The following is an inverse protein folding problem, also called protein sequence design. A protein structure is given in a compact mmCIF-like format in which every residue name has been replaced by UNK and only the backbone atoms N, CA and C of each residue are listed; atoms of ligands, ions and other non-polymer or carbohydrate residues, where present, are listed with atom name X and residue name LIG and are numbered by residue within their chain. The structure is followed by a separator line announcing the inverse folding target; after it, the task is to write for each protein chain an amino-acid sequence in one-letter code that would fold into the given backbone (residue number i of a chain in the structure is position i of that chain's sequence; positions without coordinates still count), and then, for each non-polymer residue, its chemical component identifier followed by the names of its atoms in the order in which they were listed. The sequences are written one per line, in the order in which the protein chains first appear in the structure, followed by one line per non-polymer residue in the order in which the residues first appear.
data_IF_137562329194
#
_entry.id   IF_137562329194
#
_cell.length_a   1.000
_cell.length_b   1.000
_cell.length_c   1.000
_cell.angle_alpha   90.00
_cell.angle_beta   90.00
_cell.angle_gamma   90.00
#
_symmetry.space_group_name_H-M   'P 1'
#
loop_
_entity.id
_entity.type
_entity.pdbx_description
1 polymer ?
#
# COMPACT_ATOMS: atom_id res chain seq x y z
N UNK A 1 12.13 -8.19 8.20
CA UNK A 1 10.79 -8.59 8.52
C UNK A 1 10.56 -9.62 7.87
N UNK A 2 9.84 -10.71 9.11
CA UNK A 2 9.57 -11.65 8.81
C UNK A 2 8.17 -12.23 8.63
N UNK A 3 7.49 -13.17 7.91
CA UNK A 3 6.47 -13.41 7.21
C UNK A 3 6.35 -15.04 8.12
N UNK A 4 5.56 -15.38 8.98
CA UNK A 4 5.01 -16.71 9.14
C UNK A 4 4.29 -16.74 8.34
N UNK A 5 4.41 -18.00 7.26
CA UNK A 5 2.85 -18.96 6.83
C UNK A 5 3.07 -19.88 7.25
N UNK A 6 1.88 -20.33 8.02
CA UNK A 6 1.41 -21.43 8.59
C UNK A 6 1.88 -22.63 7.36
N UNK A 7 1.07 -22.27 6.64
CA UNK A 7 1.47 -23.32 5.24
C UNK A 7 2.38 -23.72 4.45
N UNK A 8 3.41 -22.81 4.63
CA UNK A 8 4.85 -23.72 4.31
C UNK A 8 6.01 -23.83 5.60
N UNK A 9 6.41 -25.39 5.63
CA UNK A 9 7.25 -25.90 6.82
C UNK A 9 8.64 -25.21 6.61
N UNK A 10 8.71 -24.24 6.14
CA UNK A 10 10.22 -23.38 5.09
C UNK A 10 9.79 -22.22 6.03
N UNK A 11 10.22 -21.87 7.49
CA UNK A 11 10.85 -20.28 7.98
C UNK A 11 11.73 -19.68 6.54
N UNK A 12 11.13 -18.86 6.33
CA UNK A 12 12.16 -17.71 5.20
C UNK A 12 12.26 -16.55 6.32
N UNK A 13 13.66 -16.58 6.72
CA UNK A 13 14.33 -15.58 7.78
C UNK A 13 14.71 -14.49 6.27
N UNK A 14 14.94 -13.56 6.61
CA UNK A 14 15.35 -12.00 5.81
C UNK A 14 16.09 -11.72 6.46
N UNK A 15 17.72 -12.21 6.46
CA UNK A 15 18.89 -11.42 6.90
C UNK A 15 19.51 -10.08 5.87
N UNK A 16 19.81 -8.99 6.71
CA UNK A 16 19.99 -8.35 5.60
C UNK A 16 21.80 -8.01 5.77
N UNK A 17 22.35 -7.83 4.60
CA UNK A 17 23.79 -7.92 4.61
C UNK A 17 24.20 -6.19 3.98
N UNK A 18 24.95 -5.58 4.48
CA UNK A 18 26.00 -4.68 3.82
C UNK A 18 27.91 -5.95 3.85
N UNK A 19 28.22 -4.88 1.80
CA UNK A 19 29.60 -6.02 1.76
C UNK A 19 30.35 -5.69 2.79
N UNK A 20 31.04 -6.62 2.80
CA UNK A 20 32.74 -6.36 3.82
C UNK A 20 32.34 -7.50 5.46
N UNK A 21 30.88 -7.77 5.45
CA UNK A 21 30.93 -9.04 6.79
C UNK A 21 31.25 -10.27 6.43
N UNK A 22 32.46 -11.66 6.56
CA UNK A 22 32.32 -12.67 6.36
C UNK A 22 31.34 -13.35 7.26
N UNK A 23 30.37 -14.33 6.30
CA UNK A 23 30.17 -15.38 7.09
C UNK A 23 30.73 -16.73 7.51
N UNK A 24 30.91 -16.89 8.79
CA UNK A 24 31.56 -18.60 8.84
C UNK A 24 30.30 -19.10 8.37
N UNK A 25 30.38 -20.00 7.32
CA UNK A 25 29.69 -21.36 6.87
C UNK A 25 29.31 -21.09 5.05
N UNK A 26 30.29 -21.89 4.42
CA UNK A 26 29.70 -21.99 2.59
C UNK A 26 28.40 -22.79 2.29
N UNK A 27 27.41 -22.28 3.24
CA UNK A 27 26.17 -23.33 2.89
C UNK A 27 24.66 -23.01 2.85
N UNK A 28 24.79 -21.84 2.42
CA UNK A 28 23.60 -21.07 2.37
C UNK A 28 23.33 -21.03 0.47
N UNK A 29 22.19 -21.34 0.06
CA UNK A 29 21.66 -21.12 -1.31
C UNK A 29 21.16 -19.30 -1.49
N UNK A 30 21.76 -18.79 -2.25
CA UNK A 30 21.45 -17.21 -2.72
C UNK A 30 20.40 -17.82 -3.59
N UNK A 31 19.26 -17.12 -3.74
CA UNK A 31 18.14 -17.29 -4.30
C UNK A 31 17.81 -15.94 -4.96
N UNK A 32 18.78 -15.05 -5.24
CA UNK A 32 18.46 -13.53 -6.47
C UNK A 32 19.45 -12.60 -5.57
N UNK A 33 20.12 -11.81 -6.21
CA UNK A 33 20.87 -10.70 -5.89
C UNK A 33 19.58 -9.24 -6.15
N UNK A 34 18.87 -8.42 -5.13
CA UNK A 34 18.80 -7.46 -5.53
C UNK A 34 19.11 -5.71 -5.81
N UNK A 35 19.58 -5.16 -6.24
CA UNK A 35 20.15 -4.01 -6.20
C UNK A 35 19.52 -2.76 -5.96
N UNK A 36 19.74 -2.08 -4.94
CA UNK A 36 19.13 -0.96 -4.67
C UNK A 36 19.81 0.11 -4.20
N UNK A 37 19.97 1.60 -4.79
CA UNK A 37 21.03 2.29 -4.67
C UNK A 37 22.62 2.35 -4.16
N UNK A 38 22.98 1.14 -4.56
CA UNK A 38 24.63 0.71 -4.51
C UNK A 38 24.65 -0.09 -3.42
N UNK A 39 23.26 -0.99 -3.14
CA UNK A 39 23.19 -1.81 -2.01
C UNK A 39 22.98 -2.68 -2.34
N UNK A 40 23.69 -3.97 -2.69
CA UNK A 40 22.93 -5.24 -3.28
C UNK A 40 22.56 -6.39 -1.42
N UNK A 41 21.19 -6.38 -1.92
CA UNK A 41 20.59 -7.33 -1.40
C UNK A 41 20.58 -8.95 -1.98
N UNK A 42 21.06 -9.85 -0.62
CA UNK A 42 20.97 -11.01 -1.31
C UNK A 42 19.96 -11.94 -0.41
N UNK A 43 19.26 -12.61 -1.24
CA UNK A 43 18.17 -13.38 -0.75
C UNK A 43 18.56 -14.46 -0.27
N UNK A 44 18.91 -14.78 1.01
CA UNK A 44 19.25 -16.39 1.05
C UNK A 44 18.07 -17.51 2.41
N UNK A 45 18.09 -18.15 1.52
CA UNK A 45 17.55 -19.70 2.26
C UNK A 45 18.01 -20.42 3.16
N UNK A 46 17.58 -20.16 4.59
CA UNK A 46 18.78 -21.25 5.87
C UNK A 46 17.97 -22.46 5.44
N UNK A 47 19.05 -23.10 6.21
CA UNK A 47 18.71 -24.40 6.23
C UNK A 47 18.09 -25.01 7.63
N UNK A 48 17.93 -26.04 8.39
CA UNK A 48 16.91 -26.54 9.26
C UNK A 48 18.32 -26.51 10.19
N UNK A 49 19.17 -26.79 10.20
CA UNK A 49 20.51 -26.54 11.17
C UNK A 49 21.13 -25.22 11.28
N UNK A 50 21.08 -24.17 10.33
CA UNK A 50 21.42 -22.92 10.19
C UNK A 50 20.33 -22.31 11.73
N UNK A 51 18.74 -22.42 11.53
CA UNK A 51 17.69 -21.81 11.93
C UNK A 51 17.91 -21.93 13.75
N UNK A 52 18.64 -23.68 13.97
CA UNK A 52 18.26 -23.89 15.19
C UNK A 52 19.61 -23.44 15.88
N UNK A 53 20.75 -22.99 15.11
CA UNK A 53 21.78 -22.03 15.62
C UNK A 53 21.52 -21.12 15.31
N UNK A 54 21.02 -19.94 14.72
CA UNK A 54 20.32 -18.80 15.08
C UNK A 54 19.50 -18.60 16.41
N UNK A 55 18.69 -19.83 16.52
CA UNK A 55 17.20 -19.69 17.83
C UNK A 55 18.56 -19.46 18.72
N UNK A 56 19.45 -20.58 18.90
CA UNK A 56 20.19 -20.69 20.13
C UNK A 56 21.41 -19.70 20.52
N UNK A 57 21.61 -19.32 19.37
CA UNK A 57 23.16 -17.72 19.51
C UNK A 57 22.49 -16.68 19.52
N UNK A 58 21.70 -16.05 18.96
CA UNK A 58 20.87 -15.32 18.25
C UNK A 58 20.35 -14.62 19.56
N UNK A 59 19.83 -13.12 19.39
CA UNK A 59 18.91 -12.27 20.15
C UNK A 59 17.46 -12.22 19.59
N UNK A 60 17.45 -13.45 19.05
CA UNK A 60 15.94 -13.66 19.06
C UNK A 60 15.28 -14.75 19.18
N UNK A 61 14.29 -14.47 20.29
CA UNK A 61 13.40 -15.25 20.97
C UNK A 61 12.07 -15.78 20.17
N UNK A 62 11.83 -16.63 19.81
CA UNK A 62 10.69 -17.18 19.11
C UNK A 62 9.61 -16.84 19.98
N UNK A 63 9.50 -17.23 21.19
CA UNK A 63 8.31 -16.58 22.31
C UNK A 63 7.73 -15.63 22.35
N UNK A 64 9.10 -14.44 21.83
CA UNK A 64 8.58 -13.20 22.09
C UNK A 64 8.10 -12.34 20.73
N UNK A 65 7.95 -13.52 19.18
CA UNK A 65 7.72 -13.01 18.59
C UNK A 65 5.75 -12.67 18.01
N UNK A 66 5.75 -11.28 18.30
CA UNK A 66 4.40 -11.09 18.32
C UNK A 66 4.23 -10.87 16.84
N UNK A 67 2.66 -11.36 16.10
CA UNK A 67 2.22 -11.36 15.07
C UNK A 67 1.93 -9.39 14.66
N UNK A 68 2.63 -9.40 13.28
CA UNK A 68 2.41 -7.92 13.23
C UNK A 68 1.34 -8.13 11.78
N UNK A 69 0.69 -7.00 11.62
CA UNK A 69 -0.46 -6.82 10.73
C UNK A 69 0.57 -7.24 9.37
N UNK A 70 -0.64 -7.90 8.82
CA UNK A 70 0.34 -8.74 7.48
C UNK A 70 -0.01 -7.30 6.46
N UNK A 71 1.40 -7.30 5.73
CA UNK A 71 2.21 -6.09 4.31
C UNK A 71 2.20 -7.50 3.46
N UNK A 72 1.43 -6.83 2.11
CA UNK A 72 2.26 -7.40 0.84
C UNK A 72 2.17 -6.50 -0.11
N UNK A 73 2.66 -6.75 -1.06
CA UNK A 73 3.16 -6.51 -2.62
C UNK A 73 2.67 -7.20 -3.75
N UNK A 74 2.59 -6.43 -4.50
CA UNK A 74 1.98 -7.17 -6.25
C UNK A 74 2.45 -6.35 -7.05
N UNK A 75 3.43 -6.70 -8.09
CA UNK A 75 4.53 -5.78 -8.82
C UNK A 75 4.38 -6.80 -10.26
N UNK A 76 4.33 -5.77 -11.30
CA UNK A 76 4.09 -6.61 -12.79
C UNK A 76 5.77 -6.21 -13.23
N UNK A 77 6.07 -7.67 -13.32
CA UNK A 77 8.54 -7.80 -13.48
C UNK A 77 8.29 -6.55 -15.15
N UNK A 78 7.18 -6.77 -15.97
CA UNK A 78 7.19 -6.86 -17.31
C UNK A 78 6.45 -4.85 -17.66
N UNK A 79 6.54 -4.47 -16.05
CA UNK A 79 5.63 -2.52 -16.08
C UNK A 79 4.38 -2.76 -16.81
N UNK A 80 3.82 -3.76 -17.13
CA UNK A 80 2.12 -3.57 -17.74
C UNK A 80 1.26 -3.36 -16.22
N UNK A 81 0.61 -2.80 -16.62
CA UNK A 81 -0.54 -2.03 -15.74
C UNK A 81 -1.55 -3.01 -16.33
N UNK A 82 -2.32 -4.14 -15.50
CA UNK A 82 -3.32 -5.11 -15.51
C UNK A 82 -4.25 -5.03 -14.51
N UNK A 83 -5.41 -5.00 -14.74
CA UNK A 83 -6.74 -5.30 -13.59
C UNK A 83 -5.97 -6.88 -12.79
N UNK A 84 -4.95 -7.31 -13.49
CA UNK A 84 -4.75 -8.89 -12.26
C UNK A 84 -4.09 -8.35 -11.48
N UNK A 85 -3.26 -7.29 -11.20
CA UNK A 85 -2.72 -7.14 -10.45
C UNK A 85 -3.48 -6.80 -8.86
N UNK A 86 -4.53 -6.03 -9.50
CA UNK A 86 -5.26 -5.85 -8.25
C UNK A 86 -6.63 -7.05 -7.55
N UNK A 87 -6.48 -7.99 -8.53
CA UNK A 87 -7.07 -9.22 -7.91
C UNK A 87 -6.62 -10.03 -7.07
N UNK A 88 -5.36 -9.94 -7.57
CA UNK A 88 -4.03 -10.70 -6.84
C UNK A 88 -3.60 -9.93 -5.83
N UNK A 89 -3.65 -8.84 -5.45
CA UNK A 89 -4.14 -8.16 -4.18
C UNK A 89 -5.17 -8.10 -3.22
N UNK A 90 -6.14 -8.55 -3.90
CA UNK A 90 -7.38 -8.94 -3.30
C UNK A 90 -7.49 -10.27 -2.73
N UNK A 91 -6.96 -10.94 -2.92
CA UNK A 91 -6.53 -12.60 -3.21
C UNK A 91 -5.43 -12.43 -1.76
N UNK A 92 -4.56 -11.46 -1.70
CA UNK A 92 -3.83 -11.70 -0.76
C UNK A 92 -4.00 -11.22 0.59
N UNK A 93 -5.05 -9.61 0.32
CA UNK A 93 -5.92 -9.45 1.09
C UNK A 93 -6.63 -10.44 1.80
N UNK A 94 -7.59 -11.30 1.18
CA UNK A 94 -8.54 -12.71 1.61
C UNK A 94 -7.57 -13.27 2.60
N UNK A 95 -6.86 -13.75 2.27
CA UNK A 95 -5.37 -14.78 2.59
C UNK A 95 -5.06 -14.04 3.91
N UNK A 96 -4.85 -13.03 4.43
CA UNK A 96 -4.27 -11.97 5.26
C UNK A 96 -5.61 -11.65 6.73
N UNK A 97 -6.42 -12.21 6.23
CA UNK A 97 -7.61 -11.96 7.06
C UNK A 97 -7.59 -12.67 8.72
N UNK A 98 -6.45 -13.76 8.73
CA UNK A 98 -6.24 -14.42 9.90
C UNK A 98 -5.70 -13.66 11.34
N UNK A 99 -4.82 -12.71 10.22
CA UNK A 99 -3.83 -11.54 10.88
C UNK A 99 -5.10 -10.40 11.59
N UNK A 100 -6.07 -10.38 10.67
CA UNK A 100 -6.78 -8.93 11.38
C UNK A 100 -7.53 -9.27 12.46
N UNK A 101 -7.36 -7.82 13.12
CA UNK A 101 -8.27 -7.72 14.34
C UNK A 101 -9.80 -7.06 14.15
N UNK A 102 -11.06 -7.54 15.07
CA UNK A 102 -12.28 -7.59 14.73
C UNK A 102 -12.56 -6.61 16.25
N UNK A 103 -13.76 -5.75 15.49
CA UNK A 103 -14.28 -4.88 16.82
C UNK A 103 -15.23 -5.64 17.51
N UNK A 104 -15.87 -5.03 18.25
CA UNK A 104 -16.75 -6.00 19.43
C UNK A 104 -18.25 -6.31 18.68
N UNK A 105 -18.40 -5.96 16.99
CA UNK A 105 -19.76 -6.45 16.74
C UNK A 105 -19.10 -7.86 15.96
N UNK A 106 -18.15 -7.88 15.73
CA UNK A 106 -16.97 -9.60 15.07
C UNK A 106 -17.37 -8.98 13.49
N UNK A 107 -17.74 -8.22 13.19
CA UNK A 107 -18.04 -7.53 11.76
C UNK A 107 -17.22 -6.60 10.98
N UNK A 108 -17.17 -5.54 11.85
CA UNK A 108 -16.16 -4.30 11.98
C UNK A 108 -14.29 -4.74 12.01
N UNK A 109 -13.71 -5.35 10.95
CA UNK A 109 -12.54 -4.87 10.68
C UNK A 109 -11.60 -3.78 11.13
N UNK A 110 -10.43 -3.72 11.81
CA UNK A 110 -9.73 -2.68 12.06
C UNK A 110 -8.88 -1.59 11.15
N UNK A 111 -9.14 -2.70 9.99
CA UNK A 111 -8.57 -1.70 8.76
C UNK A 111 -8.03 -2.39 7.55
N UNK A 112 -8.11 -2.48 5.97
CA UNK A 112 -7.86 -3.18 4.77
C UNK A 112 -7.60 -1.94 3.99
N UNK A 113 -6.88 -2.32 2.82
CA UNK A 113 -6.58 -0.72 2.16
C UNK A 113 -5.45 -1.63 0.91
N UNK A 114 -5.35 -1.21 -0.37
CA UNK A 114 -4.54 -1.23 -1.38
C UNK A 114 -4.43 -0.23 -1.34
N UNK A 115 -2.94 0.04 -1.59
CA UNK A 115 -1.90 1.52 -2.55
C UNK A 115 -1.98 1.22 -3.72
N UNK A 116 -2.82 1.99 -4.93
CA UNK A 116 -1.94 1.36 -6.33
C UNK A 116 -1.64 2.95 -7.02
N UNK A 117 -0.49 2.71 -8.48
CA UNK A 117 -0.66 3.86 -9.49
C UNK A 117 -2.28 4.36 -9.98
N UNK A 118 -1.88 5.65 -10.03
CA UNK A 118 -3.83 6.59 -10.50
C UNK A 118 -4.07 5.40 -11.86
N UNK A 119 -5.55 5.24 -11.35
CA UNK A 119 -6.08 4.20 -12.47
C UNK A 119 -6.93 5.34 -13.42
N UNK A 120 -5.88 5.77 -14.54
CA UNK A 120 -5.93 6.95 -15.36
C UNK A 120 -7.30 6.56 -16.10
N UNK A 121 -7.52 5.42 -16.75
CA UNK A 121 -8.64 5.37 -17.41
C UNK A 121 -10.26 4.58 -16.90
N UNK A 122 -10.11 4.65 -15.72
CA UNK A 122 -11.12 5.02 -14.57
C UNK A 122 -11.33 6.09 -14.18
N UNK A 123 -10.41 7.44 -14.14
CA UNK A 123 -10.53 8.33 -13.65
C UNK A 123 -11.08 9.44 -14.59
N UNK A 124 -10.78 9.25 -16.58
CA UNK A 124 -11.31 9.86 -17.43
C UNK A 124 -12.34 9.42 -17.56
N UNK A 125 -13.00 8.38 -17.35
CA UNK A 125 -14.35 7.94 -17.42
C UNK A 125 -15.26 8.67 -16.74
N UNK A 126 -15.13 8.27 -15.20
CA UNK A 126 -15.75 8.77 -14.70
C UNK A 126 -15.80 10.34 -14.14
N UNK A 127 -14.98 11.07 -14.63
CA UNK A 127 -14.92 12.62 -14.23
C UNK A 127 -15.72 13.18 -15.69
N UNK A 128 -14.95 12.57 -17.45
CA UNK A 128 -16.20 12.73 -17.91
C UNK A 128 -17.43 12.49 -17.71
N UNK A 129 -18.02 11.72 -17.06
CA UNK A 129 -19.39 11.11 -17.36
C UNK A 129 -20.08 11.91 -16.10
N UNK A 130 -19.03 12.99 -15.11
CA UNK A 130 -20.12 13.65 -14.10
C UNK A 130 -19.89 14.74 -14.43
N UNK A 131 -18.72 15.64 -15.03
CA UNK A 131 -18.50 17.04 -15.06
C UNK A 131 -18.68 17.08 -16.32
N UNK A 132 -18.20 16.14 -17.09
CA UNK A 132 -18.27 16.53 -18.49
C UNK A 132 -16.78 17.00 -18.97
N UNK A 133 -16.12 16.76 -18.14
CA UNK A 133 -14.48 17.68 -18.01
C UNK A 133 -13.51 16.55 -18.88
N UNK A 134 -12.34 16.83 -19.65
CA UNK A 134 -11.61 16.23 -20.21
C UNK A 134 -10.14 16.19 -19.44
N UNK A 135 -9.75 14.92 -18.82
CA UNK A 135 -8.40 15.57 -17.56
C UNK A 135 -6.91 15.11 -18.79
N UNK A 136 -6.06 16.21 -18.41
CA UNK A 136 -4.66 16.04 -18.49
C UNK A 136 -4.24 15.20 -19.00
N UNK A 137 -2.72 14.78 -19.52
CA UNK A 137 -2.42 13.57 -20.06
C UNK A 137 -1.89 13.29 -18.23
N UNK A 138 -1.15 11.57 -17.89
CA UNK A 138 -1.01 11.24 -17.09
C UNK A 138 0.19 11.81 -16.77
N UNK A 139 0.74 12.46 -15.61
CA UNK A 139 1.85 13.01 -14.83
C UNK A 139 1.40 14.32 -14.89
N UNK A 140 0.60 15.18 -15.87
CA UNK A 140 0.19 16.59 -15.79
C UNK A 140 -1.15 16.76 -14.72
N UNK A 141 -1.73 15.75 -14.12
CA UNK A 141 -2.62 15.83 -13.01
C UNK A 141 -2.13 14.76 -11.97
N UNK A 142 -2.56 15.30 -10.27
CA UNK A 142 -2.91 14.22 -9.63
C UNK A 142 -3.79 14.38 -9.00
N UNK A 143 -4.49 13.02 -8.12
CA UNK A 143 -5.39 12.47 -7.18
C UNK A 143 -4.63 12.89 -5.84
N UNK A 144 -6.05 12.89 -5.26
CA UNK A 144 -6.06 12.85 -3.88
C UNK A 144 -7.27 12.16 -3.00
N UNK A 145 -7.25 11.27 -2.06
CA UNK A 145 -8.39 10.88 -1.31
C UNK A 145 -8.26 11.84 0.24
N UNK A 146 -9.83 12.36 0.21
CA UNK A 146 -10.13 13.33 1.52
C UNK A 146 -10.52 12.15 2.13
N UNK A 147 -10.54 12.09 3.34
CA UNK A 147 -11.81 11.67 4.62
C UNK A 147 -11.99 13.23 5.32
N UNK A 148 -13.48 13.17 5.13
CA UNK A 148 -13.96 15.02 5.67
C UNK A 148 -14.75 14.61 6.67
N UNK A 149 -15.93 15.37 7.43
CA UNK A 149 -16.59 15.23 8.04
C UNK A 149 -17.83 15.57 7.29
N UNK A 150 -18.85 15.05 7.55
CA UNK A 150 -20.72 15.59 6.21
C UNK A 150 -20.43 17.05 6.64
N UNK A 151 -20.35 17.80 7.82
CA UNK A 151 -20.55 19.29 7.93
C UNK A 151 -19.70 20.11 7.75
N UNK A 152 -18.45 19.61 7.84
CA UNK A 152 -17.17 20.63 7.29
C UNK A 152 -17.08 20.27 6.02
N UNK A 153 -17.17 19.65 5.04
CA UNK A 153 -17.41 19.19 3.70
C UNK A 153 -17.11 20.51 2.79
N UNK A 154 -17.84 21.28 3.33
CA UNK A 154 -17.38 22.30 1.99
C UNK A 154 -16.73 23.45 2.69
N UNK A 155 -16.46 23.74 3.91
CA UNK A 155 -15.44 24.07 4.28
C UNK A 155 -13.79 23.95 4.14
N UNK A 156 -13.82 22.82 4.14
CA UNK A 156 -12.66 21.86 3.80
C UNK A 156 -12.32 22.10 2.25
N UNK A 157 -13.27 21.74 1.31
CA UNK A 157 -13.22 22.41 -0.14
C UNK A 157 -12.71 23.33 -0.50
N UNK A 158 -13.24 24.90 0.23
CA UNK A 158 -12.51 25.42 -0.09
C UNK A 158 -11.27 26.05 0.40
N UNK A 159 -11.44 25.76 1.74
CA UNK A 159 -9.49 25.67 2.36
C UNK A 159 -8.83 24.63 1.44
N UNK A 160 -8.93 23.66 1.23
CA UNK A 160 -7.67 22.99 -0.06
C UNK A 160 -7.67 23.86 -1.48
N UNK A 161 -9.24 24.17 -1.63
CA UNK A 161 -8.72 25.16 -2.92
C UNK A 161 -8.04 25.95 -2.97
N UNK A 162 -7.84 26.74 -1.92
CA UNK A 162 -6.82 28.35 -1.20
C UNK A 162 -5.50 27.84 -1.44
N UNK A 163 -5.62 26.52 -0.47
CA UNK A 163 -4.51 25.85 -0.35
C UNK A 163 -3.70 25.20 -1.74
N UNK A 164 -4.24 24.76 -2.42
CA UNK A 164 -3.60 24.66 -3.95
C UNK A 164 -3.40 25.47 -4.70
N UNK A 165 -4.29 26.90 -4.68
CA UNK A 165 -3.59 27.93 -5.45
C UNK A 165 -2.75 28.60 -4.65
N UNK A 166 -2.57 28.60 -3.49
CA UNK A 166 -0.84 29.13 -2.63
C UNK A 166 -0.01 28.31 -3.25
N UNK A 167 -0.16 27.06 -4.19
CA UNK A 167 1.06 25.96 -4.14
C UNK A 167 1.10 25.64 -5.49
N UNK A 168 0.54 27.04 -6.28
CA UNK A 168 0.22 27.20 -7.93
C UNK A 168 0.17 25.71 -8.67
N UNK A 169 -1.50 25.52 -7.88
CA UNK A 169 -2.26 23.96 -8.23
C UNK A 169 -3.71 24.32 -8.90
N UNK A 170 -4.27 24.07 -9.47
CA UNK A 170 -5.20 24.20 -9.45
C UNK A 170 -6.29 23.08 -9.51
N UNK A 171 -7.62 23.37 -8.97
CA UNK A 171 -8.42 21.94 -8.59
C UNK A 171 -9.44 21.77 -10.19
N UNK A 172 -8.92 20.29 -10.82
CA UNK A 172 -9.80 20.39 -12.20
C UNK A 172 -11.36 20.26 -11.55
N UNK A 173 -11.37 18.86 -10.62
CA UNK A 173 -12.48 18.12 -10.22
C UNK A 173 -12.65 17.71 -8.64
N UNK A 174 -13.83 17.19 -8.38
CA UNK A 174 -13.79 16.99 -6.93
C UNK A 174 -15.43 15.48 -7.51
N UNK A 175 -14.77 14.66 -6.59
CA UNK A 175 -16.13 13.40 -6.85
C UNK A 175 -15.53 12.65 -5.80
N UNK A 176 -17.03 12.07 -5.56
CA UNK A 176 -17.59 10.82 -4.59
C UNK A 176 -17.37 10.01 -4.92
N UNK A 177 -16.27 9.12 -4.69
CA UNK A 177 -16.49 7.69 -4.71
C UNK A 177 -17.71 6.99 -4.42
N UNK A 178 -17.49 5.95 -5.42
CA UNK A 178 -18.79 4.67 -4.98
C UNK A 178 -18.73 4.18 -3.70
N UNK A 179 -19.65 4.42 -2.83
CA UNK A 179 -19.36 3.28 -1.28
C UNK A 179 -20.47 2.33 -1.27
N UNK A 180 -20.34 1.69 -0.53
CA UNK A 180 -21.41 0.38 -0.35
C UNK A 180 -21.24 0.35 1.34
N UNK A 181 -22.10 1.22 2.35
CA UNK A 181 -21.96 1.72 3.71
C UNK A 181 -22.88 0.02 4.43
N UNK A 182 -23.91 -0.32 3.29
CA UNK A 182 -24.53 -1.47 3.86
C UNK A 182 -23.26 -2.88 4.19
N UNK A 183 -22.12 -2.73 3.67
CA UNK A 183 -21.56 -4.01 3.72
C UNK A 183 -20.29 -3.52 4.55
N UNK A 184 -19.74 -3.02 5.49
CA UNK A 184 -19.46 -2.33 6.73
C UNK A 184 -19.81 -2.48 7.74
N UNK A 185 -19.98 -3.26 8.78
CA UNK A 185 -20.03 -3.54 10.48
C UNK A 185 -20.67 -2.28 10.59
N UNK A 186 -21.68 -2.49 11.56
CA UNK A 186 -22.12 -1.55 12.32
C UNK A 186 -21.47 -0.28 13.36
N UNK A 187 -20.43 -1.12 13.81
CA UNK A 187 -19.25 0.19 15.05
C UNK A 187 -18.66 0.92 13.51
N UNK A 188 -17.94 0.33 12.46
CA UNK A 188 -17.36 1.10 11.62
C UNK A 188 -18.45 2.53 10.61
N UNK A 189 -19.75 1.63 10.62
CA UNK A 189 -20.84 2.60 10.16
C UNK A 189 -21.02 3.99 10.79
N UNK A 190 -20.87 4.04 12.12
CA UNK A 190 -21.16 4.88 13.06
C UNK A 190 -19.47 6.44 12.81
N UNK A 191 -18.67 5.75 12.37
CA UNK A 191 -17.71 6.49 12.09
C UNK A 191 -17.18 6.86 10.88
N UNK A 192 -18.31 6.28 9.80
CA UNK A 192 -17.83 6.28 8.50
C UNK A 192 -17.56 7.97 7.61
N UNK A 193 -16.32 8.20 7.18
CA UNK A 193 -16.06 9.30 6.78
C UNK A 193 -17.19 10.06 5.48
N UNK A 194 -17.12 11.12 5.04
CA UNK A 194 -17.35 11.83 3.83
C UNK A 194 -16.04 11.83 2.81
N UNK A 195 -15.94 10.61 2.50
CA UNK A 195 -14.71 10.45 1.10
C UNK A 195 -15.21 11.11 -0.09
N UNK A 196 -13.67 11.73 -0.02
CA UNK A 196 -13.95 12.84 -1.47
C UNK A 196 -13.07 12.71 -1.88
N UNK A 197 -12.86 12.65 -3.24
CA UNK A 197 -11.26 12.21 -4.41
C UNK A 197 -11.33 13.53 -4.97
N UNK A 198 -10.24 13.98 -5.17
CA UNK A 198 -9.55 15.53 -5.94
C UNK A 198 -8.65 15.57 -7.03
N UNK A 199 -8.56 16.40 -8.15
CA UNK A 199 -8.15 16.20 -8.96
C UNK A 199 -7.14 17.26 -9.40
N UNK A 200 -6.27 17.68 -8.95
CA UNK A 200 -5.52 18.78 -8.88
C UNK A 200 -4.93 18.76 -10.52
N UNK A 201 -4.80 19.37 -11.11
CA UNK A 201 -3.74 19.82 -12.24
C UNK A 201 -2.69 20.29 -11.40
N UNK A 202 -1.56 19.77 -11.76
CA UNK A 202 0.02 20.20 -11.89
C UNK A 202 0.09 21.37 -13.20
N UNK A 203 0.29 22.53 -12.34
CA UNK A 203 0.60 23.46 -13.51
C UNK A 203 2.30 23.18 -13.35
N UNK A 204 2.53 22.58 -14.39
CA UNK A 204 4.06 22.52 -14.67
C UNK A 204 4.24 24.42 -15.10
N UNK A 205 4.32 25.00 -14.10
CA UNK A 205 5.19 26.23 -14.57
C UNK A 205 6.56 25.15 -15.05
N UNK A 206 6.79 26.27 -15.86
CA UNK A 206 8.20 26.12 -17.30
C UNK A 206 8.93 26.59 -16.07
N UNK A 207 9.83 25.33 -15.40
CA UNK A 207 10.94 25.73 -15.22
C UNK A 207 11.93 26.05 -16.11
N UNK A 208 11.73 27.34 -17.06
CA UNK A 208 12.97 28.46 -18.15
C UNK A 208 13.69 28.83 -16.09
N UNK A 209 14.54 27.61 -16.52
CA UNK A 209 16.01 28.59 -15.64
C UNK A 209 17.20 27.91 -16.35
#
# INVERSE_FOLDING_TARGET
MFANCSVCTHKLLYIYRRRGANWCGEHSKSVGDIEFNGLYLTMVVLTKEQIEMVEKSGIWLPQMEKDACGVGFVTSIKGVATHKILESARTMLERMAHRGACSCDNDSGDGAGVLTAIPDDLYRNEIKKHDDINLPPLGEYATGMLFLDQETYRQAKEAFTDLAKGCNLKVIAWRRPETHSEQIGTEARKTEPCIRQVSPLLFFQALHY
#
